data_IF_306016481213
#
_entry.id   IF_306016481213
#
_cell.length_a   1.000
_cell.length_b   1.000
_cell.length_c   1.000
_cell.angle_alpha   90.00
_cell.angle_beta   90.00
_cell.angle_gamma   90.00
#
_symmetry.space_group_name_H-M   'P 1'
#
loop_
_entity.id
_entity.type
_entity.pdbx_description
1 polymer ?
#
# COMPACT_ATOMS: atom_id res chain seq x y z
N UNK A 1 3.32 18.60 18.55
CA UNK A 1 3.63 19.24 20.50
C UNK A 1 4.87 18.79 20.76
N UNK A 2 5.59 18.80 21.37
CA UNK A 2 6.55 18.68 21.89
C UNK A 2 6.89 18.66 23.76
N UNK A 3 6.78 17.78 24.85
CA UNK A 3 6.38 18.03 26.03
C UNK A 3 6.11 16.90 26.84
N UNK A 4 5.87 16.45 27.78
CA UNK A 4 5.65 15.87 29.11
C UNK A 4 3.88 15.21 28.61
N UNK A 5 3.37 16.15 27.93
CA UNK A 5 2.07 15.83 27.37
C UNK A 5 1.19 16.42 25.91
N UNK A 6 3.12 16.16 25.04
CA UNK A 6 2.42 16.78 23.77
C UNK A 6 2.38 14.97 22.89
N UNK A 7 2.14 15.52 21.73
CA UNK A 7 1.19 14.82 20.76
C UNK A 7 1.77 14.86 19.51
N UNK A 8 1.15 13.67 18.72
CA UNK A 8 1.32 14.32 17.09
C UNK A 8 -0.13 14.39 16.44
N UNK A 9 -0.48 15.49 15.92
CA UNK A 9 -1.95 15.37 15.22
C UNK A 9 -1.48 15.16 13.53
N UNK A 10 -2.67 14.86 12.93
CA UNK A 10 -3.12 15.19 11.54
C UNK A 10 -2.53 16.17 10.93
N UNK A 11 -1.79 16.30 10.18
CA UNK A 11 -1.43 17.97 9.48
C UNK A 11 -2.45 18.08 8.33
N UNK A 12 -3.51 17.46 7.82
CA UNK A 12 -4.39 17.72 6.92
C UNK A 12 -5.93 16.58 7.56
N UNK A 13 -7.02 16.55 7.16
CA UNK A 13 -8.39 15.91 7.06
C UNK A 13 -7.60 14.31 6.77
N UNK A 14 -8.09 13.23 7.40
CA UNK A 14 -7.37 11.95 7.40
C UNK A 14 -8.27 11.44 5.48
N UNK A 15 -9.51 12.15 5.49
CA UNK A 15 -10.32 11.95 3.74
C UNK A 15 -9.42 12.85 2.61
N UNK A 16 -8.04 13.23 3.14
CA UNK A 16 -7.61 13.76 2.24
C UNK A 16 -6.06 12.88 2.36
N UNK A 17 -6.06 11.78 3.26
CA UNK A 17 -4.46 11.52 3.45
C UNK A 17 -4.62 10.07 2.52
N UNK A 18 -4.09 10.09 1.63
CA UNK A 18 -4.11 8.55 0.78
C UNK A 18 -2.96 7.28 0.73
N UNK A 19 -3.78 6.56 1.05
CA UNK A 19 -2.84 5.28 1.86
C UNK A 19 -1.74 4.72 0.75
N UNK A 20 -2.00 4.92 -0.41
CA UNK A 20 -1.07 4.83 -1.56
C UNK A 20 0.53 5.91 -1.26
N UNK A 21 0.30 6.93 -0.55
CA UNK A 21 1.34 7.93 -0.60
C UNK A 21 1.88 7.62 0.63
N UNK A 22 1.32 7.18 1.99
CA UNK A 22 1.67 6.67 3.33
C UNK A 22 2.41 6.38 2.59
N UNK A 23 2.43 5.04 2.35
CA UNK A 23 3.21 3.86 1.82
C UNK A 23 4.22 4.33 1.19
N UNK A 24 4.38 4.76 0.32
CA UNK A 24 5.31 5.44 -0.82
C UNK A 24 6.65 5.95 0.20
N UNK A 25 5.89 6.89 1.33
CA UNK A 25 6.81 7.70 1.92
C UNK A 25 7.45 7.44 3.24
N UNK A 26 6.96 6.05 3.51
CA UNK A 26 7.34 5.87 4.56
C UNK A 26 8.78 4.16 4.18
N UNK A 27 8.48 3.45 3.24
CA UNK A 27 9.35 2.77 2.91
C UNK A 27 10.33 2.95 1.89
N UNK A 28 11.73 2.53 2.04
CA UNK A 28 12.75 2.99 1.21
C UNK A 28 13.22 3.09 0.04
N UNK A 29 12.37 1.94 -0.19
CA UNK A 29 12.42 1.40 -1.59
C UNK A 29 11.40 0.12 -1.75
N UNK A 30 10.50 -0.19 -3.42
CA UNK A 30 10.07 -1.16 -3.65
C UNK A 30 10.61 -1.88 -4.52
N UNK A 31 11.83 -2.19 -4.57
CA UNK A 31 12.66 -3.13 -5.24
C UNK A 31 11.87 -4.58 -4.82
N UNK A 32 11.10 -5.19 -5.24
CA UNK A 32 11.02 -6.68 -5.33
C UNK A 32 11.86 -7.90 -4.91
N UNK A 33 12.26 -7.62 -6.40
CA UNK A 33 13.42 -8.32 -6.88
C UNK A 33 14.74 -7.42 -6.99
N UNK A 34 15.88 -7.97 -6.89
CA UNK A 34 17.32 -7.65 -6.89
C UNK A 34 17.20 -6.89 -8.71
N UNK A 35 16.31 -7.42 -9.95
CA UNK A 35 16.46 -6.77 -11.13
C UNK A 35 15.44 -5.23 -11.16
N UNK A 36 15.05 -5.13 -9.82
CA UNK A 36 14.38 -3.87 -10.06
C UNK A 36 15.19 -2.65 -9.97
N UNK A 37 15.94 -3.04 -9.43
CA UNK A 37 17.49 -1.63 -9.12
C UNK A 37 17.41 -1.56 -10.48
N UNK A 38 18.09 -0.33 -11.25
CA UNK A 38 18.58 -0.19 -12.22
C UNK A 38 20.31 0.11 -12.37
N UNK A 39 20.48 0.63 -11.01
CA UNK A 39 22.19 1.10 -11.38
C UNK A 39 22.52 -0.19 -10.40
N UNK A 40 22.22 -1.32 -9.64
CA UNK A 40 23.02 -2.25 -8.93
C UNK A 40 21.60 -3.59 -9.56
N UNK A 41 21.76 -4.51 -10.34
CA UNK A 41 21.59 -5.16 -11.23
C UNK A 41 22.45 -6.09 -11.50
N UNK A 42 22.85 -8.03 -11.25
CA UNK A 42 23.45 -8.27 -11.62
C UNK A 42 22.48 -9.46 -11.87
N UNK A 43 21.53 -9.93 -12.34
CA UNK A 43 20.50 -10.64 -12.22
C UNK A 43 20.74 -10.63 -14.36
N UNK A 44 22.07 -11.59 -14.31
CA UNK A 44 22.53 -12.32 -16.03
C UNK A 44 21.25 -12.68 -16.83
N UNK A 45 20.25 -13.06 -16.57
CA UNK A 45 18.63 -13.27 -17.19
C UNK A 45 17.66 -12.16 -17.39
N UNK A 46 18.13 -10.96 -16.94
CA UNK A 46 17.08 -9.92 -16.99
C UNK A 46 17.03 -9.64 -18.22
N UNK A 47 17.34 -9.56 -19.23
CA UNK A 47 16.52 -9.47 -20.73
C UNK A 47 15.67 -9.93 -21.03
N UNK A 48 15.43 -11.45 -20.50
CA UNK A 48 14.83 -12.49 -21.06
C UNK A 48 13.85 -13.25 -20.13
N UNK A 49 13.63 -12.64 -18.98
CA UNK A 49 13.22 -13.42 -17.77
C UNK A 49 11.82 -12.58 -17.60
N UNK A 50 10.70 -13.68 -18.13
CA UNK A 50 9.54 -13.52 -18.01
C UNK A 50 8.82 -13.30 -16.67
N UNK A 51 9.44 -13.48 -15.84
CA UNK A 51 9.01 -12.79 -14.04
C UNK A 51 8.69 -11.60 -13.73
N UNK A 52 10.32 -10.73 -14.26
CA UNK A 52 10.64 -9.29 -14.03
C UNK A 52 8.74 -8.54 -14.45
N UNK A 53 8.12 -8.87 -15.42
CA UNK A 53 7.14 -8.22 -15.79
C UNK A 53 5.77 -8.54 -14.92
N UNK A 54 5.76 -9.86 -14.88
CA UNK A 54 4.53 -9.76 -13.69
C UNK A 54 4.84 -9.52 -12.18
N UNK A 55 5.87 -9.60 -11.91
CA UNK A 55 6.08 -8.74 -10.51
C UNK A 55 5.87 -7.43 -10.63
N UNK A 56 6.30 -6.86 -11.71
CA UNK A 56 6.43 -5.58 -11.77
C UNK A 56 4.42 -5.10 -12.31
N UNK A 57 4.24 -5.72 -12.72
CA UNK A 57 2.29 -5.58 -12.71
C UNK A 57 1.61 -6.18 -11.45
N UNK A 58 2.28 -6.84 -10.93
CA UNK A 58 1.47 -7.49 -9.61
C UNK A 58 2.01 -6.16 -8.62
N UNK A 59 3.06 -5.50 -8.84
CA UNK A 59 3.55 -4.38 -7.86
C UNK A 59 2.45 -3.25 -7.96
N UNK A 60 2.36 -2.60 -9.63
CA UNK A 60 1.29 -1.85 -9.92
C UNK A 60 -0.02 -1.90 -9.22
N UNK A 61 -0.90 -3.30 -9.72
CA UNK A 61 -1.59 -3.48 -9.04
C UNK A 61 -1.96 -3.59 -7.27
N UNK A 62 -0.73 -3.77 -6.65
CA UNK A 62 -0.85 -3.59 -5.02
C UNK A 62 -1.63 -2.19 -4.84
N UNK A 63 -0.48 -0.92 -5.58
CA UNK A 63 -0.40 0.61 -5.55
C UNK A 63 -1.62 0.74 -6.15
N UNK A 64 -1.97 0.13 -7.18
CA UNK A 64 -3.53 1.11 -7.76
C UNK A 64 -4.52 0.56 -6.46
N UNK A 65 -4.46 -0.62 -5.83
CA UNK A 65 -5.86 -0.64 -4.95
C UNK A 65 -5.72 0.06 -3.46
N UNK A 66 -4.16 0.53 -3.39
CA UNK A 66 -4.19 1.55 -2.30
C UNK A 66 -4.47 2.93 -2.79
N UNK A 67 -3.88 2.95 -3.95
CA UNK A 67 -4.53 4.65 -4.46
C UNK A 67 -5.92 4.75 -4.45
N UNK A 68 -7.07 3.77 -4.00
CA UNK A 68 -8.22 4.15 -3.64
C UNK A 68 -8.67 4.39 -2.69
N UNK A 69 -7.99 4.09 -1.12
CA UNK A 69 -8.12 4.71 -0.23
C UNK A 69 -7.58 5.27 0.26
N UNK A 70 -8.13 6.59 1.51
CA UNK A 70 -7.81 7.34 2.17
C UNK A 70 -7.78 6.73 3.85
N UNK A 71 -6.90 7.39 4.69
CA UNK A 71 -6.88 7.55 6.23
C UNK A 71 -8.25 7.20 6.59
N UNK A 72 -9.33 8.12 6.01
CA UNK A 72 -10.66 7.58 6.35
C UNK A 72 -11.52 6.73 6.56
N UNK A 73 -11.01 5.54 5.31
CA UNK A 73 -11.71 4.48 5.27
C UNK A 73 -11.29 3.46 5.78
N UNK A 74 -9.97 3.52 6.12
CA UNK A 74 -9.35 2.10 7.07
C UNK A 74 -9.82 2.57 8.94
N UNK A 75 -10.07 3.81 9.04
CA UNK A 75 -10.71 3.96 10.53
C UNK A 75 -12.48 4.25 10.81
N UNK A 76 -13.26 4.02 9.76
CA UNK A 76 -14.65 3.32 10.02
C UNK A 76 -15.00 2.59 11.34
N UNK A 77 -14.50 2.16 12.17
CA UNK A 77 -14.26 1.33 12.97
C UNK A 77 -13.47 1.72 14.16
N UNK A 78 -13.31 2.37 14.94
CA UNK A 78 -12.53 3.24 15.68
C UNK A 78 -12.20 2.21 17.12
N UNK A 79 -13.67 1.98 17.91
CA UNK A 79 -13.57 0.81 18.61
C UNK A 79 -12.87 -0.08 19.14
N UNK A 80 -12.86 -1.13 17.69
CA UNK A 80 -11.80 -2.08 17.97
C UNK A 80 -10.52 -1.76 17.54
N UNK A 81 -10.24 -0.91 16.99
CA UNK A 81 -9.04 -0.54 17.04
C UNK A 81 -8.25 0.20 17.69
N UNK A 82 -9.09 1.13 19.11
CA UNK A 82 -8.52 1.42 19.65
C UNK A 82 -8.70 0.85 20.56
N UNK A 83 -9.39 -0.56 21.14
CA UNK A 83 -9.45 -1.58 21.97
C UNK A 83 -7.70 -2.04 22.04
N UNK A 84 -7.54 -2.72 20.57
CA UNK A 84 -5.74 -3.15 20.06
C UNK A 84 -5.14 -2.32 21.02
N UNK A 85 -4.89 -1.20 19.99
CA UNK A 85 -3.63 -0.38 20.13
C UNK A 85 -3.64 0.72 21.70
N UNK A 86 -4.70 1.11 22.64
CA UNK A 86 -4.46 1.25 23.57
C UNK A 86 -4.87 0.55 24.85
N UNK A 87 -5.52 -0.49 25.19
CA UNK A 87 -5.43 -1.15 25.56
C UNK A 87 -4.46 -2.92 25.88
N UNK A 88 -3.68 -3.26 24.37
CA UNK A 88 -2.96 -4.22 24.54
C UNK A 88 -3.49 -5.30 24.30
N UNK A 89 -5.32 -4.99 24.24
CA UNK A 89 -6.07 -6.72 24.52
C UNK A 89 -5.84 -7.74 23.11
N UNK A 90 -5.38 -9.02 22.95
CA UNK A 90 -5.52 -9.11 21.50
C UNK A 90 -6.87 -9.87 21.23
N UNK A 91 -7.52 -9.51 20.07
CA UNK A 91 -8.50 -9.69 19.22
C UNK A 91 -8.58 -11.00 18.56
N UNK A 92 -8.87 -12.18 18.67
CA UNK A 92 -8.79 -13.05 17.68
C UNK A 92 -9.02 -12.90 15.96
N UNK A 93 -8.52 -13.14 15.37
CA UNK A 93 -7.99 -13.02 13.98
C UNK A 93 -9.42 -13.34 13.50
N UNK A 94 -10.29 -12.55 12.71
CA UNK A 94 -11.57 -13.22 12.14
C UNK A 94 -11.15 -14.03 11.19
N UNK A 95 -11.91 -15.38 11.32
CA UNK A 95 -11.62 -16.32 10.17
C UNK A 95 -12.03 -15.76 8.65
N UNK A 96 -10.86 -16.51 7.59
CA UNK A 96 -11.33 -16.05 6.39
C UNK A 96 -12.63 -16.17 5.85
N UNK A 97 -12.93 -15.54 5.23
CA UNK A 97 -15.03 -15.20 4.38
C UNK A 97 -15.95 -14.20 4.44
N UNK A 98 -15.45 -13.20 5.46
CA UNK A 98 -16.52 -11.58 5.71
C UNK A 98 -15.20 -10.55 5.33
N UNK A 99 -14.63 -10.47 4.93
CA UNK A 99 -13.53 -9.36 4.41
C UNK A 99 -14.68 -8.02 3.73
N UNK A 100 -14.03 -7.20 4.25
CA UNK A 100 -14.75 -5.96 3.80
C UNK A 100 -14.91 -6.10 1.99
N UNK A 101 -15.48 -5.76 1.33
CA UNK A 101 -15.62 -5.94 -0.64
C UNK A 101 -14.66 -4.16 -0.48
N UNK A 102 -13.23 -4.99 -1.46
CA UNK A 102 -12.57 -3.77 -2.05
C UNK A 102 -13.38 -2.80 -2.67
N UNK A 103 -12.89 -1.50 -2.34
CA UNK A 103 -13.26 -0.35 -3.20
C UNK A 103 -12.93 -0.70 -4.68
N UNK A 104 -13.66 -0.14 -5.39
CA UNK A 104 -13.35 -0.80 -7.05
C UNK A 104 -11.77 -0.20 -7.64
N UNK A 105 -10.90 -0.59 -7.58
CA UNK A 105 -9.81 -0.37 -8.29
C UNK A 105 -10.17 0.64 -9.80
N UNK A 106 -10.02 1.84 -9.98
CA UNK A 106 -10.01 2.73 -10.93
C UNK A 106 -9.94 1.55 -12.56
N UNK A 107 -10.36 1.69 -13.70
CA UNK A 107 -10.24 0.49 -14.77
C UNK A 107 -8.60 1.04 -14.83
N UNK A 108 -7.68 -0.42 -15.54
CA UNK A 108 -6.34 0.21 -15.79
C UNK A 108 -6.46 0.23 -17.17
N UNK A 109 -6.24 1.79 -17.61
CA UNK A 109 -6.21 2.05 -18.78
C UNK A 109 -5.46 1.30 -19.30
N UNK A 110 -5.79 0.65 -20.50
CA UNK A 110 -4.87 -0.40 -21.26
C UNK A 110 -4.75 1.04 -22.34
N UNK A 111 -3.04 0.59 -22.50
CA UNK A 111 -1.65 1.17 -22.97
C UNK A 111 -1.84 0.20 -24.02
N UNK A 112 -2.70 0.69 -25.47
CA UNK A 112 -2.47 -0.60 -26.63
C UNK A 112 -1.06 0.61 -27.17
N UNK A 113 -0.33 -0.33 -27.09
CA UNK A 113 0.90 -0.65 -28.16
C UNK A 113 0.94 -0.37 -29.38
N UNK A 114 1.08 0.62 -29.81
CA UNK A 114 1.31 1.25 -31.22
C UNK A 114 2.39 1.03 -31.62
N UNK A 115 2.56 -0.01 -31.89
CA UNK A 115 3.40 -0.95 -33.14
C UNK A 115 4.07 -0.16 -34.67
N UNK A 116 5.09 0.62 -34.68
CA UNK A 116 5.84 1.17 -35.89
C UNK A 116 6.66 0.06 -36.47
#
# INVERSE_FOLDING_TARGET
MRGRAGGITLGRPAVEINIGDVVRATEPDFSLVECFHVNDNHCIITRVCGLRGVLAAALQAYFEVLDTYTLQDLIERPAALNRVLAEGVAVPMPQSGKGRTPKAAPAAGSRTRKSG
#
